data_IF_081207456378
#
_entry.id   IF_081207456378
#
_cell.length_a   1.000
_cell.length_b   1.000
_cell.length_c   1.000
_cell.angle_alpha   90.00
_cell.angle_beta   90.00
_cell.angle_gamma   90.00
#
_symmetry.space_group_name_H-M   'P 1'
#
loop_
_entity.id
_entity.type
_entity.pdbx_description
1 polymer ?
#
# COMPACT_ATOMS: atom_id res chain seq x y z
N UNK A 1 -2.92 13.69 23.52
CA UNK A 1 -3.62 14.38 22.39
C UNK A 1 -3.37 15.73 22.33
N UNK A 2 -3.06 16.36 21.47
CA UNK A 2 -2.89 18.02 21.26
C UNK A 2 -4.11 18.58 21.85
N UNK A 3 -4.58 19.32 22.79
CA UNK A 3 -5.46 20.10 23.35
C UNK A 3 -6.65 20.94 22.27
N UNK A 4 -5.73 21.13 20.87
CA UNK A 4 -6.50 21.65 19.38
C UNK A 4 -7.16 20.70 18.67
N UNK A 5 -7.39 19.19 18.94
CA UNK A 5 -7.50 17.88 17.92
C UNK A 5 -8.72 17.52 18.44
N UNK A 6 -9.05 17.84 19.49
CA UNK A 6 -10.66 17.17 19.78
C UNK A 6 -11.57 17.81 19.12
N UNK A 7 -12.57 16.38 18.52
CA UNK A 7 -14.18 16.89 18.05
C UNK A 7 -15.08 17.31 19.31
N UNK A 8 -15.52 18.49 18.87
CA UNK A 8 -16.93 18.51 19.53
C UNK A 8 -18.08 17.00 18.78
N UNK A 9 -19.26 16.79 19.96
CA UNK A 9 -20.26 15.69 19.17
C UNK A 9 -20.52 16.14 18.17
N UNK A 10 -20.94 17.64 17.54
CA UNK A 10 -21.90 17.93 16.91
C UNK A 10 -20.49 17.90 15.14
N UNK A 11 -19.22 18.04 15.47
CA UNK A 11 -18.18 17.87 14.44
C UNK A 11 -18.43 16.18 14.20
N UNK A 12 -18.48 15.51 15.48
CA UNK A 12 -18.57 13.99 14.85
C UNK A 12 -19.54 13.88 13.97
N UNK A 13 -20.68 14.20 14.66
CA UNK A 13 -22.01 13.95 13.59
C UNK A 13 -21.76 14.39 12.41
N UNK A 14 -21.38 15.55 12.31
CA UNK A 14 -21.07 16.22 11.05
C UNK A 14 -20.03 15.09 10.17
N UNK A 15 -19.37 14.99 10.69
CA UNK A 15 -18.42 14.01 9.71
C UNK A 15 -18.95 12.54 9.35
N UNK A 16 -19.74 11.61 10.48
CA UNK A 16 -20.40 10.53 10.69
C UNK A 16 -20.88 10.43 9.14
N UNK A 17 -22.08 12.01 8.50
CA UNK A 17 -22.78 12.58 7.87
C UNK A 17 -22.09 12.52 6.02
N UNK A 18 -20.99 13.05 6.74
CA UNK A 18 -20.21 13.26 5.00
C UNK A 18 -20.08 12.47 4.75
N UNK A 19 -19.18 11.22 5.59
CA UNK A 19 -18.56 10.08 5.18
C UNK A 19 -19.80 9.03 4.82
N UNK A 20 -21.39 8.87 5.24
CA UNK A 20 -22.21 7.95 4.72
C UNK A 20 -22.07 8.83 3.90
N UNK A 21 -22.07 9.45 2.98
CA UNK A 21 -22.43 10.45 1.98
C UNK A 21 -21.30 9.95 1.21
N UNK A 22 -19.83 10.16 1.52
CA UNK A 22 -19.09 9.37 0.55
C UNK A 22 -19.30 8.05 0.15
N UNK A 23 -19.41 7.06 1.05
CA UNK A 23 -19.58 5.87 0.68
C UNK A 23 -21.00 5.48 0.30
N UNK A 24 -21.71 6.71 -0.24
CA UNK A 24 -23.01 6.75 -0.57
C UNK A 24 -22.56 6.37 -2.02
N UNK A 25 -21.82 7.80 -2.36
CA UNK A 25 -21.10 8.65 -3.58
C UNK A 25 -20.80 7.02 -4.22
N UNK A 26 -19.80 6.74 -3.61
CA UNK A 26 -18.46 5.89 -4.16
C UNK A 26 -19.45 4.47 -4.42
N UNK A 27 -20.65 4.09 -4.14
CA UNK A 27 -21.17 3.03 -4.27
C UNK A 27 -22.40 3.08 -5.47
N UNK A 28 -22.70 4.13 -5.72
CA UNK A 28 -23.78 4.62 -6.34
C UNK A 28 -22.94 4.83 -7.82
N UNK A 29 -21.49 5.74 -7.65
CA UNK A 29 -21.06 5.32 -9.11
C UNK A 29 -20.11 4.32 -9.55
N UNK A 30 -19.58 3.35 -8.39
CA UNK A 30 -18.84 2.13 -8.94
C UNK A 30 -19.98 1.33 -9.36
N UNK A 31 -21.28 0.98 -8.75
CA UNK A 31 -22.55 0.46 -9.61
C UNK A 31 -22.74 0.70 -10.92
N UNK A 32 -22.77 1.99 -11.07
CA UNK A 32 -23.28 2.64 -12.47
C UNK A 32 -22.40 2.01 -13.86
N UNK A 33 -20.66 2.28 -13.07
CA UNK A 33 -19.98 2.13 -13.89
C UNK A 33 -19.52 0.61 -13.93
N UNK A 34 -19.91 -0.17 -13.06
CA UNK A 34 -19.78 -1.70 -13.12
C UNK A 34 -21.01 -2.08 -14.38
N UNK A 35 -22.25 -1.70 -13.82
CA UNK A 35 -23.37 -2.28 -15.14
C UNK A 35 -23.13 -1.79 -16.14
N UNK A 36 -22.57 -0.90 -16.65
CA UNK A 36 -22.24 -0.43 -18.17
C UNK A 36 -21.10 -1.09 -18.71
N UNK A 37 -20.45 -1.57 -17.87
CA UNK A 37 -18.81 -2.14 -18.54
C UNK A 37 -19.16 -3.67 -18.28
N UNK A 38 -20.35 -4.37 -17.44
CA UNK A 38 -21.00 -5.61 -17.48
C UNK A 38 -21.76 -6.16 -17.80
N UNK A 39 -22.40 -5.51 -18.53
CA UNK A 39 -23.89 -5.69 -18.67
C UNK A 39 -24.02 -6.95 -19.78
N UNK A 40 -23.24 -7.47 -20.22
CA UNK A 40 -23.22 -9.23 -21.24
C UNK A 40 -21.75 -9.51 -21.26
N UNK A 41 -21.26 -9.89 -20.13
CA UNK A 41 -20.00 -10.52 -20.02
C UNK A 41 -19.57 -11.23 -18.89
N UNK A 42 -19.55 -12.99 -19.26
CA UNK A 42 -19.18 -14.01 -18.11
C UNK A 42 -17.86 -13.77 -17.70
N UNK A 43 -17.72 -14.07 -15.88
CA UNK A 43 -16.96 -13.82 -15.50
C UNK A 43 -15.74 -15.31 -15.63
N UNK A 44 -14.88 -14.88 -15.60
CA UNK A 44 -13.82 -15.62 -15.70
C UNK A 44 -13.24 -16.14 -14.34
N UNK A 45 -13.28 -17.50 -14.90
CA UNK A 45 -13.69 -18.51 -13.85
C UNK A 45 -11.65 -18.70 -12.78
N UNK A 46 -10.77 -18.29 -14.00
CA UNK A 46 -9.50 -18.72 -13.28
C UNK A 46 -8.61 -17.30 -13.98
N UNK A 47 -8.65 -16.05 -12.97
CA UNK A 47 -8.19 -14.84 -13.62
C UNK A 47 -6.91 -14.73 -13.76
N UNK A 48 -6.31 -15.72 -13.45
CA UNK A 48 -4.78 -16.01 -12.96
C UNK A 48 -4.11 -16.75 -14.21
N UNK A 49 -4.68 -16.72 -15.08
CA UNK A 49 -4.89 -17.52 -16.82
C UNK A 49 -3.73 -16.30 -17.37
N UNK A 50 -2.30 -17.14 -17.37
CA UNK A 50 -1.63 -16.21 -18.50
C UNK A 50 -1.07 -16.22 -19.73
N UNK A 51 -1.03 -15.22 -20.37
CA UNK A 51 -0.66 -15.37 -21.62
C UNK A 51 0.69 -15.50 -21.87
N UNK A 52 1.55 -15.08 -21.34
CA UNK A 52 3.02 -14.98 -21.57
C UNK A 52 3.91 -16.37 -20.68
N UNK A 53 4.05 -17.19 -21.78
CA UNK A 53 5.12 -18.96 -21.31
C UNK A 53 6.33 -18.09 -22.21
N UNK A 54 7.30 -19.27 -20.98
CA UNK A 54 8.55 -19.36 -20.62
C UNK A 54 9.13 -18.08 -19.73
N UNK A 55 9.19 -18.22 -19.10
CA UNK A 55 10.57 -17.63 -17.81
C UNK A 55 10.88 -18.78 -17.03
N UNK A 56 12.55 -18.58 -17.36
CA UNK A 56 13.23 -19.37 -17.13
C UNK A 56 13.96 -18.78 -15.73
N UNK A 57 13.45 -20.20 -14.59
CA UNK A 57 13.68 -20.34 -13.15
C UNK A 57 14.99 -19.70 -12.58
N UNK A 58 15.98 -19.90 -13.25
CA UNK A 58 17.01 -19.77 -13.18
C UNK A 58 17.41 -18.18 -12.64
N UNK A 59 16.70 -17.05 -13.94
CA UNK A 59 16.54 -16.11 -14.07
C UNK A 59 15.56 -15.08 -12.94
N UNK A 60 14.61 -16.15 -12.47
CA UNK A 60 13.48 -15.75 -10.95
C UNK A 60 14.93 -15.80 -10.27
N UNK A 61 15.53 -16.95 -10.13
CA UNK A 61 16.24 -17.04 -8.42
C UNK A 61 17.29 -15.87 -8.25
N UNK A 62 18.40 -16.04 -9.62
CA UNK A 62 19.25 -15.41 -9.42
C UNK A 62 18.93 -13.57 -9.13
N UNK A 63 17.88 -13.29 -9.65
CA UNK A 63 17.51 -11.96 -9.61
C UNK A 63 16.89 -12.01 -7.95
N UNK A 64 16.20 -12.50 -7.52
CA UNK A 64 15.62 -12.77 -6.17
C UNK A 64 16.73 -12.66 -5.16
N UNK A 65 17.76 -13.09 -5.60
CA UNK A 65 19.15 -13.40 -4.99
C UNK A 65 20.00 -12.15 -4.80
N UNK A 66 20.35 -11.69 -6.21
CA UNK A 66 20.63 -10.42 -6.26
C UNK A 66 20.09 -8.98 -5.14
N UNK A 67 18.58 -8.96 -5.82
CA UNK A 67 18.05 -7.93 -4.89
C UNK A 67 17.85 -8.26 -3.34
N UNK A 68 17.76 -9.23 -2.73
CA UNK A 68 18.41 -9.89 -1.36
C UNK A 68 19.89 -9.00 -1.38
N UNK A 69 20.79 -9.25 -1.75
CA UNK A 69 22.26 -9.51 -1.73
C UNK A 69 22.62 -7.67 -1.29
N UNK A 70 21.77 -7.04 -2.18
CA UNK A 70 22.13 -5.43 -2.50
C UNK A 70 21.08 -5.31 -1.03
N UNK A 71 20.10 -5.62 -1.11
CA UNK A 71 19.77 -5.43 0.58
C UNK A 71 20.15 -5.58 1.89
N UNK A 72 20.98 -6.52 1.55
CA UNK A 72 21.99 -7.26 3.20
C UNK A 72 23.47 -6.18 2.68
N UNK A 73 23.90 -6.00 1.62
CA UNK A 73 25.20 -5.10 1.48
C UNK A 73 24.80 -4.01 2.14
N UNK A 74 23.74 -3.13 2.03
CA UNK A 74 23.30 -1.91 1.84
C UNK A 74 23.25 -1.91 3.66
N UNK A 75 22.95 -2.70 4.42
CA UNK A 75 23.05 -2.90 6.28
C UNK A 75 23.95 -3.07 7.06
N UNK A 76 25.24 -3.76 6.06
CA UNK A 76 27.03 -3.95 6.82
C UNK A 76 26.32 -5.78 7.36
N UNK A 77 25.20 -6.49 6.52
CA UNK A 77 25.27 -7.51 6.85
C UNK A 77 24.50 -7.72 8.02
N UNK A 78 24.07 -6.77 8.94
CA UNK A 78 23.29 -6.66 10.11
C UNK A 78 21.78 -7.43 10.07
N UNK A 79 21.83 -8.64 10.49
CA UNK A 79 20.62 -9.19 10.86
C UNK A 79 20.02 -8.94 11.85
N UNK A 80 20.18 -7.71 12.66
CA UNK A 80 19.19 -7.35 13.66
C UNK A 80 18.36 -6.12 13.01
N UNK A 81 18.28 -5.74 11.85
CA UNK A 81 17.62 -4.62 10.89
C UNK A 81 16.87 -5.79 10.40
N UNK A 82 17.01 -6.78 10.09
CA UNK A 82 15.63 -7.66 9.70
C UNK A 82 14.62 -7.66 10.75
N UNK A 83 14.95 -8.14 12.13
CA UNK A 83 14.22 -8.88 12.75
C UNK A 83 13.28 -7.78 13.67
N UNK A 84 13.95 -6.27 14.15
CA UNK A 84 13.80 -5.44 14.76
C UNK A 84 13.61 -3.99 14.42
N UNK A 85 12.23 -3.67 13.83
CA UNK A 85 11.97 -2.20 13.40
C UNK A 85 12.37 -1.20 13.99
N UNK A 86 12.65 -0.82 14.78
CA UNK A 86 13.65 -0.17 15.33
C UNK A 86 15.09 0.13 15.56
N UNK A 87 15.70 -1.12 15.49
CA UNK A 87 17.12 -0.73 14.43
C UNK A 87 16.97 -0.30 12.88
N UNK A 88 16.16 -1.37 12.67
CA UNK A 88 15.72 -0.53 11.50
C UNK A 88 15.65 0.91 10.65
N UNK A 89 14.87 1.50 11.81
CA UNK A 89 14.75 2.72 11.30
C UNK A 89 15.84 3.16 12.18
N UNK A 90 16.51 3.41 13.29
CA UNK A 90 17.90 3.90 13.73
C UNK A 90 18.74 3.88 12.47
N UNK A 91 19.19 2.90 11.78
CA UNK A 91 20.13 2.61 10.72
C UNK A 91 19.89 3.30 9.48
N UNK A 92 18.68 3.52 9.21
CA UNK A 92 17.90 4.30 8.30
C UNK A 92 17.69 5.85 7.98
N UNK A 93 17.85 6.30 9.55
CA UNK A 93 18.14 7.92 9.55
C UNK A 93 20.01 8.20 8.81
N UNK A 94 20.53 7.32 9.43
CA UNK A 94 22.28 7.64 8.71
C UNK A 94 22.39 7.61 7.27
N UNK A 95 20.92 7.99 6.44
CA UNK A 95 21.13 7.49 4.97
C UNK A 95 20.28 8.67 4.55
N UNK A 96 20.51 8.73 2.98
CA UNK A 96 19.26 9.45 2.20
C UNK A 96 17.82 9.20 1.93
N UNK A 97 17.25 9.77 2.05
CA UNK A 97 15.64 9.16 1.75
C UNK A 97 15.52 8.44 0.64
N UNK A 98 16.09 9.01 -0.69
CA UNK A 98 15.57 8.22 -1.42
C UNK A 98 16.20 7.14 -2.06
N UNK A 99 17.52 6.58 -1.76
CA UNK A 99 18.44 5.85 -1.24
C UNK A 99 17.60 4.63 -0.72
N UNK A 100 17.05 4.68 0.50
CA UNK A 100 16.13 4.33 1.44
C UNK A 100 15.16 3.53 0.93
N UNK A 101 14.79 4.34 -0.02
CA UNK A 101 12.94 3.97 -0.74
C UNK A 101 13.61 2.83 -2.00
N UNK A 102 14.29 3.10 -2.76
CA UNK A 102 15.50 1.90 -3.39
C UNK A 102 15.42 0.87 -2.83
N UNK A 103 16.26 0.58 -1.62
CA UNK A 103 16.45 -0.05 -1.13
C UNK A 103 15.37 -1.37 -0.81
N UNK A 104 14.02 -0.39 -0.04
CA UNK A 104 13.07 -0.87 0.06
C UNK A 104 11.83 -1.57 -0.93
N UNK A 105 12.27 -0.90 -2.14
CA UNK A 105 11.83 -1.90 -3.15
C UNK A 105 12.42 -2.90 -3.52
N UNK A 106 13.83 -3.27 -3.65
CA UNK A 106 14.95 -4.77 -3.45
C UNK A 106 14.60 -5.08 -2.33
N UNK A 107 14.37 -5.36 -1.38
CA UNK A 107 13.87 -5.86 -0.17
C UNK A 107 12.38 -6.56 -0.33
N UNK A 108 11.62 -5.94 -1.27
CA UNK A 108 10.30 -6.35 -1.66
C UNK A 108 10.40 -6.98 -2.70
N UNK A 109 11.73 -7.30 -3.82
CA UNK A 109 11.25 -7.77 -5.34
C UNK A 109 11.17 -9.12 -5.07
N UNK A 110 11.85 -9.90 -3.62
CA UNK A 110 11.56 -11.60 -4.09
C UNK A 110 10.03 -12.32 -3.95
N UNK A 111 9.00 -10.97 -3.67
CA UNK A 111 7.48 -11.73 -3.51
C UNK A 111 7.13 -11.38 -5.07
N UNK A 112 7.43 -9.83 -5.34
CA UNK A 112 7.40 -10.03 -7.10
C UNK A 112 7.98 -10.49 -8.30
N UNK A 113 8.97 -11.20 -7.78
CA UNK A 113 9.56 -12.69 -8.39
C UNK A 113 8.85 -13.69 -7.97
N UNK A 114 8.72 -13.84 -6.87
CA UNK A 114 7.62 -15.31 -6.31
C UNK A 114 6.27 -14.91 -7.08
N UNK A 115 5.46 -14.23 -7.22
CA UNK A 115 4.59 -13.88 -8.12
C UNK A 115 4.35 -14.18 -9.39
N UNK A 116 5.49 -13.66 -10.30
CA UNK A 116 5.85 -14.23 -11.29
C UNK A 116 5.89 -15.50 -11.23
N UNK A 117 6.87 -16.12 -10.87
CA UNK A 117 6.90 -17.63 -11.14
C UNK A 117 5.80 -18.52 -10.75
N UNK A 118 4.75 -18.04 -9.76
CA UNK A 118 3.70 -18.64 -9.62
C UNK A 118 2.31 -18.79 -10.68
N UNK A 119 2.79 -17.67 -11.35
CA UNK A 119 1.81 -17.38 -11.93
C UNK A 119 1.63 -18.19 -13.17
N UNK A 120 3.20 -18.24 -13.52
CA UNK A 120 3.29 -19.16 -14.76
C UNK A 120 3.18 -20.69 -14.78
N UNK A 121 2.87 -21.13 -13.73
CA UNK A 121 2.09 -22.17 -13.59
C UNK A 121 3.45 -23.37 -13.29
N UNK A 122 4.40 -22.40 -12.81
CA UNK A 122 6.36 -23.74 -12.60
C UNK A 122 6.04 -24.21 -11.38
N UNK A 123 6.11 -25.71 -11.32
CA UNK A 123 5.88 -26.85 -10.49
C UNK A 123 7.32 -27.03 -9.54
N UNK A 124 8.28 -26.13 -9.57
CA UNK A 124 9.72 -26.75 -8.93
C UNK A 124 9.17 -25.83 -7.07
N UNK A 125 9.23 -26.95 -6.47
CA UNK A 125 9.22 -26.99 -4.73
C UNK A 125 10.17 -26.09 -4.29
N UNK A 126 11.55 -26.46 -4.97
CA UNK A 126 12.63 -26.71 -4.00
C UNK A 126 12.56 -25.03 -4.05
N UNK A 127 12.34 -24.41 -5.35
CA UNK A 127 12.37 -23.25 -5.93
C UNK A 127 11.26 -22.09 -4.95
N UNK A 128 10.31 -22.72 -5.07
CA UNK A 128 9.05 -22.23 -4.25
C UNK A 128 9.67 -21.44 -2.91
N UNK A 129 10.01 -22.82 -2.35
CA UNK A 129 11.15 -22.66 -0.56
C UNK A 129 11.62 -21.80 -1.35
N UNK A 130 13.08 -21.70 -1.75
CA UNK A 130 13.74 -20.98 -2.08
C UNK A 130 13.55 -19.34 -1.82
N UNK A 131 12.20 -19.32 -2.59
CA UNK A 131 11.55 -17.93 -3.15
C UNK A 131 11.10 -17.48 -1.33
N UNK A 132 10.36 -18.32 -1.06
CA UNK A 132 9.42 -17.62 0.37
C UNK A 132 10.52 -17.71 1.68
N UNK A 133 11.49 -18.34 1.64
CA UNK A 133 12.66 -18.01 2.56
C UNK A 133 13.10 -16.97 2.39
N UNK A 134 13.78 -16.19 0.98
CA UNK A 134 13.89 -14.92 0.73
C UNK A 134 13.11 -13.88 1.22
N UNK A 135 11.74 -14.21 0.85
CA UNK A 135 10.45 -12.88 1.22
C UNK A 135 10.65 -12.52 2.90
N UNK A 136 10.49 -14.53 3.17
CA UNK A 136 10.67 -13.75 5.04
C UNK A 136 11.53 -13.62 5.26
N UNK A 137 13.09 -13.81 5.30
CA UNK A 137 14.58 -13.00 5.77
C UNK A 137 14.01 -11.53 5.37
N UNK A 138 13.87 -11.30 4.29
CA UNK A 138 13.78 -9.80 3.69
C UNK A 138 12.93 -8.98 4.55
N UNK A 139 11.41 -9.64 4.60
CA UNK A 139 10.47 -8.94 4.80
C UNK A 139 9.77 -9.64 6.19
N UNK A 140 10.52 -9.95 7.65
CA UNK A 140 10.20 -10.54 8.51
C UNK A 140 9.21 -9.82 9.32
N UNK A 141 8.09 -10.26 10.24
CA UNK A 141 6.76 -9.76 10.23
C UNK A 141 7.07 -8.36 11.59
N UNK A 142 8.55 -8.69 11.99
CA UNK A 142 8.39 -8.26 13.43
C UNK A 142 9.38 -7.26 13.13
N UNK A 143 10.54 -7.12 11.79
CA UNK A 143 11.14 -6.15 11.70
C UNK A 143 10.69 -4.97 10.25
N UNK A 144 9.50 -5.33 9.73
CA UNK A 144 8.91 -4.42 8.92
C UNK A 144 7.61 -3.64 10.00
N UNK A 145 7.60 -2.55 8.99
CA UNK A 145 5.89 -1.59 9.61
C UNK A 145 4.81 -2.67 8.99
N UNK A 146 3.70 -2.45 9.72
CA UNK A 146 2.31 -3.11 9.44
C UNK A 146 1.81 -3.17 8.21
N UNK A 147 2.09 -2.14 7.76
CA UNK A 147 1.49 -1.94 5.95
C UNK A 147 2.00 -2.69 5.17
N UNK A 148 3.58 -3.07 5.59
CA UNK A 148 4.53 -4.13 4.43
C UNK A 148 4.33 -5.31 4.76
N UNK A 149 3.90 -5.43 6.32
CA UNK A 149 3.39 -6.76 6.38
C UNK A 149 2.06 -7.46 5.35
N UNK A 150 1.00 -6.16 5.53
CA UNK A 150 -0.08 -6.58 4.55
C UNK A 150 0.23 -6.79 3.02
N UNK A 151 1.29 -5.73 3.03
CA UNK A 151 1.80 -5.29 0.85
C UNK A 151 2.54 -6.59 0.85
N UNK A 152 2.73 -8.03 1.55
CA UNK A 152 3.61 -8.83 0.88
C UNK A 152 2.99 -9.85 1.44
N UNK A 153 2.58 -9.96 2.99
CA UNK A 153 1.85 -11.62 3.08
C UNK A 153 0.50 -11.27 2.08
N UNK A 154 -0.14 -10.72 1.89
CA UNK A 154 -1.56 -10.75 1.61
C UNK A 154 -1.71 -11.17 0.13
N UNK A 155 -0.98 -11.11 -0.82
CA UNK A 155 -0.91 -10.98 -1.80
C UNK A 155 -0.45 -12.57 -1.94
N UNK A 156 0.61 -13.03 -1.30
CA UNK A 156 0.92 -14.54 -1.50
C UNK A 156 -0.16 -15.09 -0.40
N UNK A 157 -0.78 -14.89 0.26
CA UNK A 157 -2.38 -15.83 0.94
C UNK A 157 -2.97 -15.54 -0.58
N UNK A 158 -3.50 -14.44 -1.14
CA UNK A 158 -4.63 -14.32 -2.08
C UNK A 158 -4.06 -15.76 -3.09
N UNK A 159 -2.87 -15.65 -3.93
CA UNK A 159 -2.54 -16.71 -4.39
C UNK A 159 -2.89 -17.96 -4.77
N UNK A 160 -2.77 -18.11 -3.18
CA UNK A 160 -3.12 -19.60 -2.75
C UNK A 160 -4.27 -20.16 -2.61
N UNK A 161 -5.21 -18.92 -1.76
CA UNK A 161 -6.60 -19.20 -1.79
C UNK A 161 -7.01 -18.28 -1.87
N UNK A 162 -7.36 -18.66 -3.24
CA UNK A 162 -8.39 -18.33 -4.33
C UNK A 162 -9.64 -17.78 -3.93
N UNK A 163 -10.52 -18.66 -3.32
CA UNK A 163 -11.90 -18.26 -2.84
C UNK A 163 -12.03 -16.81 -1.78
N UNK A 164 -11.09 -16.64 -1.14
CA UNK A 164 -10.72 -15.45 -0.31
C UNK A 164 -11.05 -13.81 -1.56
N UNK A 165 -10.87 -13.97 -2.55
CA UNK A 165 -10.82 -12.34 -3.81
C UNK A 165 -12.82 -13.19 -4.20
N UNK A 166 -13.33 -13.98 -3.61
CA UNK A 166 -14.55 -13.85 -4.09
C UNK A 166 -15.63 -13.48 -2.93
N UNK A 167 -16.32 -12.73 -3.01
CA UNK A 167 -17.73 -11.91 -2.21
C UNK A 167 -17.31 -11.20 -1.21
N UNK A 168 -17.54 -11.47 -0.05
CA UNK A 168 -17.58 -10.91 1.27
C UNK A 168 -16.28 -11.50 1.73
N UNK A 169 -15.50 -12.37 1.10
CA UNK A 169 -14.90 -13.34 2.28
C UNK A 169 -13.46 -12.97 2.42
N UNK A 170 -13.07 -11.89 1.35
CA UNK A 170 -11.54 -11.22 1.40
C UNK A 170 -12.01 -9.70 2.80
N UNK A 171 -13.42 -9.43 2.45
CA UNK A 171 -13.77 -8.32 3.93
C UNK A 171 -13.85 -8.79 4.97
N UNK A 172 -14.86 -10.10 5.65
CA UNK A 172 -14.64 -10.51 6.61
C UNK A 172 -13.31 -10.92 7.08
N UNK A 173 -12.64 -11.62 6.22
CA UNK A 173 -10.64 -11.86 6.98
C UNK A 173 -10.02 -10.83 6.88
N UNK A 174 -10.20 -9.96 6.23
CA UNK A 174 -9.50 -8.53 6.38
C UNK A 174 -9.89 -7.62 7.69
N UNK A 175 -11.01 -7.60 7.92
CA UNK A 175 -11.20 -7.04 8.99
C UNK A 175 -10.73 -7.94 10.32
N UNK A 176 -10.40 -9.35 10.51
CA UNK A 176 -10.37 -10.18 11.82
C UNK A 176 -9.17 -9.69 11.71
N UNK A 177 -8.20 -10.12 10.86
CA UNK A 177 -6.82 -9.50 10.72
C UNK A 177 -6.64 -8.29 11.23
N UNK A 178 -7.24 -7.14 10.86
CA UNK A 178 -7.27 -6.14 10.89
C UNK A 178 -6.89 -5.99 12.47
N UNK A 179 -8.32 -6.44 13.27
CA UNK A 179 -8.39 -6.04 14.64
C UNK A 179 -7.80 -7.14 15.50
N UNK A 180 -6.99 -8.23 15.25
CA UNK A 180 -6.11 -9.03 15.71
C UNK A 180 -5.06 -8.66 15.37
N UNK A 181 -4.12 -9.05 14.42
CA UNK A 181 -3.21 -9.13 13.77
C UNK A 181 -2.18 -7.62 14.10
N UNK A 182 -3.20 -7.19 13.52
CA UNK A 182 -2.40 -5.02 13.04
C UNK A 182 -2.03 -4.60 14.56
N UNK A 183 -3.29 -4.62 15.65
CA UNK A 183 -2.43 -4.72 16.84
C UNK A 183 -1.30 -5.07 17.46
N UNK A 184 -1.04 -6.83 17.61
CA UNK A 184 -0.14 -7.62 17.41
C UNK A 184 1.01 -7.06 16.61
N UNK A 185 1.15 -6.71 15.68
CA UNK A 185 2.72 -5.85 14.82
C UNK A 185 2.67 -4.49 14.94
N UNK A 186 2.06 -4.03 15.92
CA UNK A 186 1.74 -2.52 16.80
C UNK A 186 3.12 -2.89 17.29
N UNK A 187 2.75 -3.83 18.35
CA UNK A 187 3.83 -3.57 19.32
C UNK A 187 5.05 -3.56 18.99
N UNK A 188 5.59 -4.15 18.12
CA UNK A 188 7.44 -4.66 17.82
C UNK A 188 7.29 -2.76 17.07
N UNK A 189 6.71 -1.84 17.10
CA UNK A 189 7.30 -0.67 16.94
C UNK A 189 8.39 -0.16 17.76
N UNK A 190 7.72 -0.36 19.30
CA UNK A 190 8.86 0.38 20.24
C UNK A 190 9.48 -0.72 21.07
N UNK A 191 9.23 -1.87 20.96
CA UNK A 191 9.81 -2.80 22.17
C UNK A 191 10.31 -4.13 21.04
N UNK A 192 11.66 -4.21 21.51
CA UNK A 192 11.69 -5.79 20.95
C UNK A 192 11.43 -7.11 21.77
N UNK A 193 10.30 -6.98 23.40
CA UNK A 193 9.73 -7.60 23.99
C UNK A 193 8.34 -7.82 24.55
N UNK A 194 7.62 -9.05 23.86
CA UNK A 194 6.23 -9.37 24.09
C UNK A 194 5.65 -9.05 25.23
N UNK A 195 4.95 -7.83 25.43
CA UNK A 195 4.60 -7.57 26.78
C UNK A 195 3.26 -8.54 26.80
N UNK A 196 2.79 -8.45 28.01
CA UNK A 196 1.24 -9.30 28.63
C UNK A 196 0.50 -8.75 27.91
N UNK A 197 0.13 -7.77 26.99
CA UNK A 197 -1.36 -7.62 26.43
C UNK A 197 -0.85 -6.85 25.36
N UNK A 198 -0.39 -7.85 24.24
CA UNK A 198 0.26 -7.47 22.85
C UNK A 198 -1.24 -7.14 21.79
N UNK A 199 -2.45 -6.96 22.28
CA UNK A 199 -3.39 -6.99 21.45
C UNK A 199 -3.63 -5.35 22.47
N UNK A 200 -3.83 -4.11 21.99
CA UNK A 200 -4.38 -3.30 22.96
C UNK A 200 -4.96 -2.22 21.46
N UNK A 201 -6.61 -2.07 21.54
CA UNK A 201 -7.33 -1.28 20.48
C UNK A 201 -7.23 0.15 20.98
N UNK A 202 -6.70 1.08 21.92
CA UNK A 202 -6.30 1.97 22.37
C UNK A 202 -5.75 2.63 21.31
N UNK A 203 -4.56 1.80 20.11
CA UNK A 203 -3.82 1.97 19.15
C UNK A 203 -4.71 2.83 18.13
N UNK A 204 -5.79 2.50 17.87
CA UNK A 204 -6.99 2.79 16.91
C UNK A 204 -6.91 4.37 16.93
N UNK A 205 -6.94 5.07 18.20
CA UNK A 205 -6.91 6.44 18.00
C UNK A 205 -5.97 7.25 18.32
N UNK A 206 -4.55 6.70 17.77
CA UNK A 206 -3.27 7.24 17.84
C UNK A 206 -3.49 7.77 16.49
N UNK A 207 -3.28 9.30 16.70
CA UNK A 207 -3.29 10.25 15.65
C UNK A 207 -2.17 10.02 14.15
N UNK A 208 -1.51 8.72 14.47
CA UNK A 208 -0.83 8.59 13.53
C UNK A 208 -1.69 7.61 12.44
N UNK A 209 -2.77 6.87 13.18
CA UNK A 209 -4.00 6.02 12.59
C UNK A 209 -5.24 6.74 12.36
N UNK A 210 -5.82 7.55 13.26
CA UNK A 210 -6.50 7.92 13.27
C UNK A 210 -7.15 9.03 12.49
N UNK A 211 -7.57 8.77 11.25
CA UNK A 211 -7.55 9.25 9.54
C UNK A 211 -8.85 9.79 9.89
N UNK A 212 -10.07 9.21 10.46
CA UNK A 212 -10.87 9.68 10.93
C UNK A 212 -11.01 11.17 11.14
N UNK A 213 -10.96 10.93 12.69
CA UNK A 213 -10.59 12.52 13.46
C UNK A 213 -9.69 13.51 12.77
N UNK A 214 -8.54 13.01 11.96
CA UNK A 214 -7.76 13.89 11.29
C UNK A 214 -8.57 14.42 9.91
N UNK A 215 -9.12 14.25 9.18
CA UNK A 215 -10.17 14.24 7.92
C UNK A 215 -11.50 15.50 8.62
N UNK A 216 -12.16 14.96 9.86
CA UNK A 216 -12.73 15.54 9.99
C UNK A 216 -11.76 17.04 10.44
N UNK A 217 -11.31 16.91 10.97
CA UNK A 217 -10.48 18.77 11.51
C UNK A 217 -10.23 19.65 10.43
N UNK A 218 -9.36 18.82 9.61
CA UNK A 218 -9.18 19.26 7.94
C UNK A 218 -10.30 20.23 7.62
N UNK A 219 -11.47 19.36 7.54
CA UNK A 219 -12.84 19.68 7.29
C UNK A 219 -13.34 21.25 7.63
N UNK A 220 -13.35 20.80 8.94
CA UNK A 220 -13.68 22.41 9.69
C UNK A 220 -12.83 23.00 10.33
N UNK A 221 -11.52 22.89 10.18
CA UNK A 221 -10.48 23.94 10.34
C UNK A 221 -10.08 24.58 8.82
N UNK A 222 -11.62 24.02 7.47
CA UNK A 222 -11.02 24.64 6.51
C UNK A 222 -9.65 24.66 5.38
N UNK A 223 -8.62 23.59 6.03
CA UNK A 223 -7.78 23.61 5.55
C UNK A 223 -7.68 23.33 3.92
N UNK A 224 -7.34 24.32 2.98
CA UNK A 224 -7.26 24.26 1.38
C UNK A 224 -5.84 24.63 1.03
N UNK A 225 -5.46 24.63 -0.27
CA UNK A 225 -4.13 24.50 -0.55
C UNK A 225 -4.47 24.22 -2.35
N UNK A 226 -5.40 24.73 -2.42
CA UNK A 226 -5.65 24.11 -4.42
C UNK A 226 -4.45 23.63 -5.03
N UNK A 227 -4.79 22.58 -4.55
CA UNK A 227 -4.18 21.46 -5.69
C UNK A 227 -2.40 21.10 -5.22
N UNK A 228 -1.99 22.21 -4.20
CA UNK A 228 -0.39 21.97 -3.99
C UNK A 228 -0.16 20.86 -3.29
N UNK A 229 -0.96 20.29 -2.61
CA UNK A 229 -0.82 18.83 -2.33
C UNK A 229 -0.76 17.70 -2.93
N UNK A 230 -1.57 17.68 -4.00
CA UNK A 230 -1.72 16.77 -5.47
C UNK A 230 -0.39 17.10 -6.11
N UNK A 231 0.40 18.13 -6.18
CA UNK A 231 1.02 17.86 -6.76
C UNK A 231 2.63 17.76 -6.28
N UNK A 232 2.64 17.78 -5.13
CA UNK A 232 3.56 17.04 -4.16
C UNK A 232 3.69 15.58 -4.64
N UNK A 233 2.15 14.88 -4.29
CA UNK A 233 2.35 13.59 -4.53
C UNK A 233 2.32 13.45 -6.00
N UNK A 234 1.88 13.47 -7.02
CA UNK A 234 2.47 13.53 -8.43
C UNK A 234 3.67 13.53 -8.91
N UNK A 235 4.92 14.91 -7.62
CA UNK A 235 5.82 14.91 -8.46
C UNK A 235 6.83 14.15 -7.30
N UNK A 236 6.34 13.57 -6.38
CA UNK A 236 7.03 12.84 -5.07
C UNK A 236 8.36 12.72 -4.99
N UNK A 237 8.61 11.94 -6.44
CA UNK A 237 10.24 11.93 -6.86
C UNK A 237 11.47 13.17 -6.79
N UNK A 238 10.58 13.97 -7.31
CA UNK A 238 11.82 15.11 -7.40
C UNK A 238 12.52 15.86 -6.07
N UNK A 239 13.51 15.41 -6.38
CA UNK A 239 14.32 15.69 -4.87
C UNK A 239 14.37 17.45 -4.41
N UNK A 240 14.12 17.57 -3.33
CA UNK A 240 14.00 19.55 -2.62
C UNK A 240 15.52 19.87 -3.08
N UNK A 241 16.87 19.36 -3.24
CA UNK A 241 17.29 20.00 -4.21
C UNK A 241 17.70 20.70 -5.19
N UNK A 242 16.12 20.06 -6.25
CA UNK A 242 16.35 20.67 -7.63
C UNK A 242 15.20 21.07 -7.36
N UNK A 243 14.43 21.20 -6.60
CA UNK A 243 12.80 21.83 -6.06
C UNK A 243 12.35 21.91 -4.58
N UNK A 244 12.81 22.99 -4.08
CA UNK A 244 13.46 23.76 -2.94
C UNK A 244 12.03 24.24 -2.12
N UNK A 245 10.93 24.72 -2.79
CA UNK A 245 9.50 25.06 -2.91
C UNK A 245 8.48 23.60 -2.91
N UNK A 246 9.08 22.65 -2.92
CA UNK A 246 8.25 21.44 -3.42
C UNK A 246 7.11 21.58 -1.97
N UNK A 247 5.91 21.53 -2.28
CA UNK A 247 5.11 21.24 -1.10
C UNK A 247 5.34 20.09 0.20
N UNK A 248 5.06 20.60 1.25
CA UNK A 248 4.99 19.82 2.70
C UNK A 248 4.10 18.64 2.29
N UNK A 249 3.76 17.39 2.91
CA UNK A 249 3.00 16.43 3.04
C UNK A 249 1.55 16.80 3.64
N UNK A 250 0.82 16.60 3.21
CA UNK A 250 -0.50 16.92 4.13
C UNK A 250 -0.60 16.88 5.62
N UNK A 251 -0.47 15.52 5.81
CA UNK A 251 0.48 15.05 7.05
C UNK A 251 0.75 16.25 8.03
N UNK A 252 2.01 16.43 7.47
CA UNK A 252 2.69 17.54 8.36
C UNK A 252 2.06 18.84 8.26
N UNK A 253 1.36 19.06 7.25
CA UNK A 253 0.59 20.52 7.42
C UNK A 253 -0.39 20.24 8.11
N UNK A 254 -1.20 19.31 8.30
CA UNK A 254 -2.30 19.14 9.55
C UNK A 254 -1.54 19.38 10.71
N UNK A 255 -0.75 18.49 10.97
CA UNK A 255 -0.02 18.78 12.59
C UNK A 255 0.29 19.88 12.71
N UNK A 256 1.86 20.99 11.98
CA UNK A 256 1.81 22.10 12.23
C UNK A 256 0.33 23.06 12.07
N UNK A 257 -0.77 23.10 11.50
CA UNK A 257 -2.16 23.67 11.87
C UNK A 257 -2.95 23.51 13.35
N UNK A 258 -2.81 22.48 13.90
CA UNK A 258 -3.52 22.17 14.82
C UNK A 258 -1.97 21.71 15.70
N UNK A 259 -1.10 22.38 15.68
CA UNK A 259 0.12 22.52 16.77
C UNK A 259 0.28 21.00 17.48
N UNK A 260 0.39 20.05 16.52
CA UNK A 260 0.79 18.11 17.26
C UNK A 260 2.16 18.29 17.60
N UNK A 261 2.32 18.21 18.78
CA UNK A 261 3.74 18.47 19.03
C UNK A 261 4.49 17.51 19.09
N UNK A 262 5.47 17.29 18.47
CA UNK A 262 6.58 16.37 18.01
C UNK A 262 5.68 15.17 16.92
N UNK A 263 4.41 15.69 15.98
CA UNK A 263 3.96 14.69 15.08
C UNK A 263 3.87 15.23 13.83
N UNK A 264 4.86 14.43 13.28
CA UNK A 264 4.65 14.70 11.79
C UNK A 264 4.07 13.65 10.96
N UNK A 265 4.07 12.41 11.02
CA UNK A 265 3.24 11.70 10.55
C UNK A 265 1.53 11.30 11.06
N UNK A 266 1.26 12.16 10.84
CA UNK A 266 -0.81 11.98 11.00
C UNK A 266 -1.48 11.28 9.90
N UNK A 267 -2.37 10.37 10.19
CA UNK A 267 -2.70 9.71 9.04
C UNK A 267 -4.02 10.79 9.10
N UNK A 268 -4.14 11.27 7.24
CA UNK A 268 -5.39 11.37 6.56
C UNK A 268 -6.12 10.75 4.95
N UNK A 269 -6.92 10.67 6.08
CA UNK A 269 -8.05 9.57 4.77
C UNK A 269 -7.84 10.23 3.55
N UNK A 270 -8.15 9.71 2.49
CA UNK A 270 -7.76 9.64 0.87
C UNK A 270 -9.10 11.10 0.68
N UNK A 271 -10.25 10.81 1.02
CA UNK A 271 -11.60 11.77 0.59
C UNK A 271 -10.30 13.60 1.23
N UNK A 272 -10.22 13.49 2.56
CA UNK A 272 -9.97 14.73 3.49
C UNK A 272 -8.44 15.25 1.89
N UNK A 273 -7.75 14.29 1.30
CA UNK A 273 -6.69 15.15 0.86
C UNK A 273 -7.43 15.51 -0.56
N UNK A 274 -8.92 14.71 -1.11
CA UNK A 274 -9.42 15.59 -2.30
C UNK A 274 -10.18 16.94 -1.35
N UNK A 275 -10.46 16.88 -0.23
CA UNK A 275 -10.99 18.57 0.61
C UNK A 275 -9.63 19.68 0.52
N UNK A 276 -8.18 18.73 1.04
CA UNK A 276 -7.51 19.45 1.05
C UNK A 276 -7.14 20.32 0.20
N UNK A 277 -7.09 19.56 -1.42
CA UNK A 277 -6.41 20.19 -2.96
C UNK A 277 -7.77 21.17 -3.03
N UNK A 278 -9.20 20.88 -3.32
CA UNK A 278 -10.00 21.31 -3.52
C UNK A 278 -11.79 21.49 -2.87
N UNK A 279 -11.53 21.69 -1.66
CA UNK A 279 -12.46 21.92 -0.70
C UNK A 279 -13.62 20.26 -0.51
N UNK A 280 -14.74 20.89 -0.84
CA UNK A 280 -16.08 19.35 -1.16
C UNK A 280 -15.99 19.32 -2.20
N UNK A 281 -15.43 20.36 -3.52
CA UNK A 281 -15.58 19.54 -4.93
C UNK A 281 -14.54 18.71 -4.85
N UNK A 282 -13.18 19.06 -4.42
CA UNK A 282 -12.20 17.95 -4.25
C UNK A 282 -12.63 16.22 -3.84
N UNK A 283 -13.50 16.98 -2.92
CA UNK A 283 -13.99 15.06 -2.10
C UNK A 283 -14.51 14.62 -3.34
N UNK A 284 -16.03 15.10 -4.12
CA UNK A 284 -16.44 14.81 -5.09
C UNK A 284 -15.40 13.71 -6.05
N UNK A 285 -14.78 14.62 -6.91
CA UNK A 285 -13.61 14.67 -7.90
C UNK A 285 -12.96 12.91 -7.21
N UNK A 286 -12.49 12.94 -6.32
CA UNK A 286 -11.64 11.71 -5.44
C UNK A 286 -12.64 10.80 -5.54
N UNK A 287 -13.65 11.07 -4.80
CA UNK A 287 -14.78 9.48 -4.55
C UNK A 287 -14.84 9.17 -6.31
N UNK A 288 -15.21 9.64 -6.83
CA UNK A 288 -15.84 9.41 -8.93
C UNK A 288 -14.38 8.92 -9.15
N UNK A 289 -13.01 9.85 -8.60
CA UNK A 289 -11.63 9.11 -9.67
C UNK A 289 -11.37 7.44 -8.97
N UNK A 290 -11.71 6.84 -7.52
CA UNK A 290 -11.86 5.98 -7.26
C UNK A 290 -12.87 4.99 -7.56
N UNK A 291 -13.55 4.52 -7.66
CA UNK A 291 -14.77 4.59 -7.95
C UNK A 291 -14.23 4.18 -9.35
N UNK A 292 -13.86 4.94 -10.09
CA UNK A 292 -13.43 4.69 -11.99
C UNK A 292 -12.40 3.89 -12.11
N UNK A 293 -11.34 3.94 -11.31
CA UNK A 293 -10.13 3.16 -11.40
C UNK A 293 -10.29 1.78 -10.54
N UNK A 294 -10.96 1.59 -9.53
CA UNK A 294 -11.57 0.16 -9.17
C UNK A 294 -12.58 -0.01 -9.83
N UNK A 295 -13.39 0.07 -10.23
CA UNK A 295 -14.30 -0.28 -11.77
C UNK A 295 -13.95 -0.97 -12.91
N UNK A 296 -12.60 -0.19 -13.04
CA UNK A 296 -11.51 -0.34 -14.79
C UNK A 296 -10.96 -1.99 -14.00
N UNK A 297 -10.00 -1.50 -12.65
CA UNK A 297 -9.27 -2.36 -12.60
C UNK A 297 -9.88 -3.97 -12.38
N UNK A 298 -11.05 -3.63 -11.84
CA UNK A 298 -11.76 -5.02 -11.18
C UNK A 298 -12.40 -5.76 -12.60
N UNK A 299 -13.21 -4.98 -13.63
CA UNK A 299 -13.41 -5.43 -14.78
C UNK A 299 -12.24 -6.23 -15.95
N UNK A 300 -10.91 -5.52 -15.68
CA UNK A 300 -10.22 -5.92 -16.50
C UNK A 300 -9.54 -7.81 -15.79
N UNK A 301 -9.50 -7.47 -14.73
CA UNK A 301 -9.15 -8.37 -13.68
C UNK A 301 -10.03 -9.71 -13.78
N UNK A 302 -11.16 -9.34 -13.76
CA UNK A 302 -12.13 -10.23 -13.34
C UNK A 302 -13.52 -10.69 -14.91
N UNK A 303 -12.65 -9.68 -15.72
CA UNK A 303 -13.44 -10.40 -17.34
C UNK A 303 -12.60 -10.76 -18.29
N UNK A 304 -11.46 -9.91 -18.56
CA UNK A 304 -10.34 -10.06 -19.33
C UNK A 304 -9.74 -11.44 -19.21
N UNK A 305 -9.87 -12.00 -20.77
CA UNK A 305 -8.84 -13.56 -20.70
C UNK A 305 -7.37 -13.08 -21.13
N UNK A 306 -6.53 -13.46 -21.19
CA UNK A 306 -5.04 -13.31 -21.40
C UNK A 306 -4.63 -12.08 -20.69
N UNK A 307 -4.56 -11.98 -19.55
CA UNK A 307 -3.93 -10.68 -18.75
C UNK A 307 -2.48 -11.35 -18.87
N UNK A 308 -1.78 -9.88 -19.04
CA UNK A 308 -0.13 -10.43 -18.23
C UNK A 308 -0.07 -10.21 -17.36
N UNK A 309 1.29 -11.26 -16.93
CA UNK A 309 1.72 -11.06 -16.01
C UNK A 309 1.89 -10.24 -14.89
N UNK A 310 2.19 -8.92 -15.59
CA UNK A 310 2.64 -7.41 -14.64
C UNK A 310 1.02 -7.34 -14.24
N UNK A 311 0.21 -7.11 -14.78
CA UNK A 311 -0.88 -6.53 -14.57
C UNK A 311 -1.90 -7.37 -13.16
N UNK A 312 -1.73 -8.90 -13.44
CA UNK A 312 -2.41 -9.50 -12.23
C UNK A 312 -2.11 -9.20 -11.34
N UNK A 313 0.02 -9.32 -11.45
CA UNK A 313 0.56 -8.96 -9.78
C UNK A 313 0.09 -7.53 -9.15
N UNK A 314 0.62 -6.38 -10.49
CA UNK A 314 0.04 -4.94 -9.98
C UNK A 314 -1.52 -4.84 -9.10
N UNK A 315 -2.42 -6.02 -9.65
CA UNK A 315 -3.68 -5.78 -9.33
C UNK A 315 -3.67 -6.34 -7.84
N UNK A 316 -3.15 -7.87 -7.50
CA UNK A 316 -3.00 -8.06 -5.94
C UNK A 316 -1.74 -7.53 -5.15
N UNK A 317 -1.02 -6.62 -5.76
CA UNK A 317 -0.28 -5.78 -4.52
C UNK A 317 -1.43 -4.38 -4.27
N UNK A 318 -2.06 -3.82 -5.31
CA UNK A 318 -3.23 -2.84 -5.42
C UNK A 318 -4.06 -3.29 -3.93
N UNK A 319 -4.42 -4.39 -3.84
CA UNK A 319 -5.36 -4.81 -2.81
C UNK A 319 -5.05 -4.50 -1.16
N UNK A 320 -3.75 -4.43 -1.06
CA UNK A 320 -3.76 -4.24 -0.17
C UNK A 320 -2.91 -2.56 0.27
N UNK A 321 -2.61 -2.23 -0.54
CA UNK A 321 -2.14 -0.88 -0.75
C UNK A 321 -3.23 0.13 -0.79
N UNK A 322 -4.59 -0.20 -1.36
CA UNK A 322 -6.21 0.44 -1.05
C UNK A 322 -6.32 1.02 0.07
N UNK A 323 -6.27 0.03 0.75
CA UNK A 323 -6.10 0.12 2.38
C UNK A 323 -5.40 1.29 3.04
N UNK A 324 -4.23 0.91 2.38
CA UNK A 324 -3.06 2.10 2.68
C UNK A 324 -3.10 3.56 2.10
N UNK A 325 -3.63 3.71 1.25
CA UNK A 325 -4.28 4.77 0.66
C UNK A 325 -5.58 5.47 0.61
N UNK A 326 -6.49 4.66 1.24
CA UNK A 326 -8.02 5.25 1.77
C UNK A 326 -8.01 6.25 3.12
N UNK A 327 -6.55 5.21 3.77
CA UNK A 327 -6.56 5.28 5.22
C UNK A 327 -5.17 6.48 5.88
N UNK A 328 -4.22 6.03 4.92
CA UNK A 328 -2.96 6.93 5.62
C UNK A 328 -2.72 8.19 4.28
N UNK A 329 -1.31 8.31 5.37
CA UNK A 329 -0.48 9.68 4.08
C UNK A 329 -0.82 9.71 2.39
N UNK A 330 -1.28 9.97 1.56
CA UNK A 330 -1.62 9.52 0.26
C UNK A 330 -0.01 9.81 -0.24
N UNK A 331 0.65 10.94 -0.49
CA UNK A 331 1.90 10.97 -0.27
C UNK A 331 2.87 9.37 -0.36
N UNK A 332 3.27 9.33 0.68
CA UNK A 332 3.84 8.33 1.38
C UNK A 332 3.55 6.86 0.82
N UNK A 333 1.97 6.56 0.89
CA UNK A 333 1.40 5.52 0.11
C UNK A 333 1.32 5.08 -1.51
N UNK A 334 0.86 6.34 -2.24
CA UNK A 334 1.68 6.80 -3.43
C UNK A 334 3.30 5.98 -4.26
N UNK A 335 4.20 6.93 -3.19
CA UNK A 335 5.43 6.74 -3.70
C UNK A 335 5.67 5.00 -3.57
N UNK A 336 5.30 4.50 -2.41
CA UNK A 336 5.60 2.97 -2.34
C UNK A 336 4.93 2.14 -3.24
N UNK A 337 3.52 2.53 -3.63
CA UNK A 337 3.02 1.77 -4.71
C UNK A 337 3.37 2.04 -6.00
N UNK A 338 4.17 3.27 -6.42
CA UNK A 338 4.94 3.58 -7.52
C UNK A 338 5.73 2.63 -7.74
N UNK A 339 6.62 2.57 -6.35
CA UNK A 339 8.00 1.65 -6.35
C UNK A 339 8.12 0.55 -7.10
N UNK A 340 6.93 -0.54 -6.55
CA UNK A 340 6.47 -1.94 -6.35
C UNK A 340 5.55 -1.63 -7.96
N UNK A 341 4.83 -1.03 -8.73
CA UNK A 341 4.40 -1.30 -9.83
C UNK A 341 5.20 -1.08 -11.29
N UNK A 342 6.24 0.12 -10.40
CA UNK A 342 7.38 0.47 -11.19
C UNK A 342 8.29 -0.94 -11.16
N UNK A 343 9.13 -1.63 -10.49
CA UNK A 343 9.81 -2.76 -10.78
C UNK A 343 9.03 -4.10 -11.28
N UNK A 344 7.71 -4.17 -10.93
CA UNK A 344 7.14 -5.42 -11.64
C UNK A 344 7.02 -5.12 -13.32
N UNK A 345 6.81 -3.76 -13.91
CA UNK A 345 6.90 -3.46 -15.13
C UNK A 345 8.20 -3.73 -15.66
N UNK A 346 9.28 -3.18 -14.80
CA UNK A 346 10.42 -3.18 -15.33
C UNK A 346 11.07 -5.15 -15.11
N UNK A 347 10.79 -5.47 -14.39
CA UNK A 347 11.20 -6.95 -14.83
C UNK A 347 10.16 -7.53 -15.66
N UNK A 348 9.00 -7.37 -15.64
CA UNK A 348 8.32 -7.83 -17.46
C UNK A 348 8.76 -7.47 -18.54
N UNK A 349 9.59 -6.02 -18.54
CA UNK A 349 10.42 -5.89 -19.76
C UNK A 349 11.34 -6.34 -19.47
N UNK A 350 12.37 -7.43 -18.47
CA UNK A 350 13.79 -7.74 -18.91
C UNK A 350 13.45 -8.83 -19.07
N UNK A 351 12.24 -9.69 -18.36
CA UNK A 351 11.73 -10.99 -19.36
C UNK A 351 12.07 -11.17 -21.12
N UNK A 352 11.03 -9.95 -21.13
CA UNK A 352 10.66 -9.87 -22.65
C UNK A 352 11.86 -9.80 -23.44
N UNK A 353 12.87 -8.97 -22.74
CA UNK A 353 14.17 -9.21 -23.54
C UNK A 353 14.94 -10.06 -23.78
N UNK A 354 15.03 -11.14 -23.07
CA UNK A 354 15.56 -12.47 -22.89
C UNK A 354 15.02 -13.12 -23.37
N UNK A 355 13.51 -13.13 -24.03
CA UNK A 355 13.45 -14.36 -24.63
C UNK A 355 13.10 -13.97 -26.32
N UNK A 356 13.48 -12.28 -26.55
CA UNK A 356 14.13 -12.25 -28.19
C UNK A 356 15.62 -12.64 -28.38
N UNK A 357 15.94 -12.86 -27.71
CA UNK A 357 17.27 -13.83 -28.04
C UNK A 357 17.30 -15.32 -27.90
N UNK A 358 16.61 -16.22 -27.89
CA UNK A 358 16.99 -17.34 -28.18
C UNK A 358 16.12 -17.60 -29.78
#
# INVERSE_FOLDING_TARGET
>A
MGVNGELSTLEFLYGNCLFLGIIILYNISYHYLNRTRFKDKKLNINPFRLDDKNINNRVILSFSLLCTFIFFIYFDFNLEVVFHRKVFLNESQSFSKPVIAIINVFRGAPLILFLYYKLNGLKNAYLEIALIFLIVICNFPTGISRYRVAVTYLPLFLIYIKPFLKKYNFSSFFIICFLIVFPYLHHFRFNSNVLVNPVNFGMFLDLHFDSYQNSVNIIMNKIITYGDQLIGVLFFWIPRAIWESKPIGSSYLLANNLEYQGFSNVAIGFFAEGYINFGIIGIIIFVLLLALVNSWLDFKFWFRNNLKSYFIISYLLLIPFEFLILRGSLRSSFANLCGYLFFTYFFYILLKIKLLRR
#
